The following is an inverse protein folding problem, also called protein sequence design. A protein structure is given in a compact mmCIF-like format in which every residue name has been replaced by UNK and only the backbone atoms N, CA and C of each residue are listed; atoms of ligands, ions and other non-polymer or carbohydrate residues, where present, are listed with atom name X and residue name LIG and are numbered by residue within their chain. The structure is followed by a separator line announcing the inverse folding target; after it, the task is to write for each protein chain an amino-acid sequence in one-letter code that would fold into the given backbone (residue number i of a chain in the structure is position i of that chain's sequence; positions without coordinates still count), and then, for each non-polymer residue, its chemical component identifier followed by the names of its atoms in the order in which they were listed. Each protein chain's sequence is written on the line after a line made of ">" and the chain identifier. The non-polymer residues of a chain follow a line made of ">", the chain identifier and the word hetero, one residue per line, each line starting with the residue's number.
data_IF_760516917460
#
_entry.id   IF_760516917460
#
_cell.length_a   1.000
_cell.length_b   1.000
_cell.length_c   1.000
_cell.angle_alpha   90.00
_cell.angle_beta   90.00
_cell.angle_gamma   90.00
#
_symmetry.space_group_name_H-M   'P 1'
#
loop_
_entity.id
_entity.type
_entity.pdbx_description
1 polymer ?
#
# COMPACT_ATOMS: atom_id res chain seq x y z
N UNK A 1 2.90 14.08 -2.18
CA UNK A 1 2.74 13.09 -1.16
C UNK A 1 4.34 11.95 -1.36
N UNK A 2 4.91 12.10 -0.09
CA UNK A 2 5.92 11.26 0.08
C UNK A 2 5.40 9.98 0.00
N UNK A 3 6.38 8.86 -0.22
CA UNK A 3 6.20 7.11 0.13
C UNK A 3 4.87 6.89 1.60
N UNK A 4 5.46 7.81 2.65
CA UNK A 4 4.56 7.13 3.97
C UNK A 4 3.01 7.54 3.65
N UNK A 5 3.02 8.88 2.88
CA UNK A 5 1.28 9.44 2.56
C UNK A 5 1.08 8.64 1.20
N UNK A 6 1.49 8.14 0.57
CA UNK A 6 1.23 6.64 -1.11
C UNK A 6 1.11 5.55 -0.44
N UNK A 7 1.36 5.29 1.00
CA UNK A 7 1.14 3.93 1.44
C UNK A 7 0.04 4.20 2.30
N UNK A 8 -0.27 5.15 3.19
CA UNK A 8 -1.43 4.98 3.71
C UNK A 8 -2.64 5.51 3.06
N UNK A 9 -2.52 6.23 1.98
CA UNK A 9 -3.55 6.46 1.11
C UNK A 9 -4.15 5.04 0.42
N UNK A 10 -2.83 4.14 -0.32
CA UNK A 10 -3.35 2.98 -0.77
C UNK A 10 -3.89 1.99 0.05
N UNK A 11 -3.56 1.69 1.36
CA UNK A 11 -3.93 0.98 2.08
C UNK A 11 -5.44 1.46 2.45
N UNK A 12 -6.02 2.87 3.02
CA UNK A 12 -6.52 2.99 3.07
C UNK A 12 -8.16 3.22 2.26
N UNK A 13 -7.77 3.28 0.96
CA UNK A 13 -8.51 3.30 0.10
C UNK A 13 -9.23 1.98 -0.19
N UNK A 14 -8.07 0.81 0.26
CA UNK A 14 -8.44 -0.26 -0.17
C UNK A 14 -9.07 -1.45 1.41
N UNK A 15 -9.27 -0.69 2.21
CA UNK A 15 -9.37 -1.16 3.35
C UNK A 15 -10.84 -1.70 3.98
N UNK A 16 -11.81 -1.13 3.05
CA UNK A 16 -12.87 -0.52 3.15
C UNK A 16 -13.64 0.04 4.60
N UNK A 17 -12.62 0.68 5.44
CA UNK A 17 -12.72 1.45 6.54
C UNK A 17 -13.42 3.07 5.78
N UNK A 18 -14.17 3.65 6.61
CA UNK A 18 -14.31 5.10 6.34
C UNK A 18 -12.99 5.62 6.65
N UNK A 19 -12.79 6.91 5.81
CA UNK A 19 -11.60 7.48 6.22
C UNK A 19 -11.93 9.17 5.95
N UNK A 20 -10.73 10.59 6.72
CA UNK A 20 -10.77 10.98 6.21
C UNK A 20 -9.46 11.74 6.15
N UNK A 21 -8.75 12.44 5.10
CA UNK A 21 -7.12 12.93 5.27
C UNK A 21 -7.25 14.15 5.42
N UNK A 22 -6.08 14.72 6.36
CA UNK A 22 -6.09 16.08 6.68
C UNK A 22 -4.60 16.10 6.02
N UNK A 23 -4.77 17.88 5.38
CA UNK A 23 -3.68 18.13 4.87
C UNK A 23 -2.94 18.40 6.36
N UNK A 24 -1.11 18.73 6.29
CA UNK A 24 -0.04 19.35 7.35
C UNK A 24 -0.49 20.69 7.98
N UNK A 25 -0.99 20.57 8.75
CA UNK A 25 -1.21 21.91 9.64
C UNK A 25 -0.45 22.13 10.85
N UNK A 26 0.20 23.08 10.73
CA UNK A 26 1.70 22.90 12.16
C UNK A 26 1.01 23.87 13.09
N UNK A 27 -0.28 24.29 13.12
CA UNK A 27 -0.77 25.16 13.92
C UNK A 27 -1.70 24.30 14.81
N UNK A 28 -2.21 23.03 14.60
CA UNK A 28 -2.60 22.13 15.51
C UNK A 28 -1.95 20.58 15.24
N UNK A 29 -1.62 19.82 16.13
CA UNK A 29 -0.93 18.83 15.90
C UNK A 29 -0.53 18.29 17.24
N UNK A 30 0.57 17.02 16.86
CA UNK A 30 1.12 16.10 17.74
C UNK A 30 2.61 16.41 17.13
N UNK A 31 3.98 15.81 17.51
CA UNK A 31 4.67 15.62 17.53
C UNK A 31 5.37 15.83 16.01
N UNK A 32 4.78 15.53 14.76
CA UNK A 32 4.89 15.73 13.44
C UNK A 32 5.22 16.79 13.23
N UNK A 33 4.68 18.15 13.61
CA UNK A 33 5.15 19.42 13.23
C UNK A 33 6.51 19.58 14.03
N UNK A 34 7.62 18.98 14.25
CA UNK A 34 8.38 18.97 14.89
C UNK A 34 9.47 17.77 14.04
N UNK A 35 9.18 16.72 13.53
CA UNK A 35 9.43 16.38 12.64
C UNK A 35 9.87 16.84 10.94
N UNK A 36 8.90 17.97 10.43
CA UNK A 36 8.26 17.71 9.54
C UNK A 36 9.22 19.74 9.54
N UNK A 37 9.61 19.81 10.86
CA UNK A 37 10.49 21.30 10.93
C UNK A 37 11.06 21.95 9.92
N UNK A 38 11.69 23.16 9.06
CA UNK A 38 12.67 22.76 7.99
C UNK A 38 13.74 22.49 8.25
N UNK A 39 14.45 22.45 9.40
CA UNK A 39 15.51 22.00 9.82
C UNK A 39 15.83 20.16 9.15
N UNK A 40 14.56 19.38 9.41
CA UNK A 40 14.90 18.13 10.09
C UNK A 40 13.89 17.56 8.77
N UNK A 41 13.08 17.97 8.13
CA UNK A 41 11.97 17.86 7.02
C UNK A 41 11.61 16.85 6.32
N UNK A 42 11.70 15.63 7.64
CA UNK A 42 11.04 14.60 7.35
C UNK A 42 9.82 13.86 6.80
N UNK A 43 9.40 13.16 6.18
CA UNK A 43 8.16 12.84 5.63
C UNK A 43 7.37 12.05 6.54
N UNK A 44 7.25 12.74 7.64
CA UNK A 44 5.76 11.74 8.77
C UNK A 44 4.93 12.47 8.85
N UNK A 45 4.18 11.35 8.66
CA UNK A 45 2.27 11.76 8.94
C UNK A 45 1.52 10.92 10.35
N UNK A 46 0.41 11.54 10.49
CA UNK A 46 -0.34 10.18 11.58
C UNK A 46 -1.12 9.36 11.23
N UNK A 47 -1.56 8.62 11.34
CA UNK A 47 -2.57 7.61 11.46
C UNK A 47 -3.31 7.35 12.88
N UNK A 48 -4.59 8.13 12.79
CA UNK A 48 -4.95 8.40 13.96
C UNK A 48 -7.17 7.39 13.79
N UNK A 49 -7.74 7.04 14.82
CA UNK A 49 -8.90 7.04 15.02
C UNK A 49 -9.48 8.77 14.81
N UNK A 50 -10.33 8.79 15.80
CA UNK A 50 -10.81 10.33 15.69
C UNK A 50 -9.61 10.97 16.32
N UNK A 51 -9.12 12.51 15.79
CA UNK A 51 -8.55 12.70 16.15
C UNK A 51 -8.59 14.09 17.36
N UNK A 52 -6.95 14.22 17.91
CA UNK A 52 -7.25 14.91 19.13
C UNK A 52 -8.11 15.73 19.14
N UNK A 53 -8.63 16.57 20.31
CA UNK A 53 -9.80 18.02 20.30
C UNK A 53 -10.85 17.47 19.61
N UNK A 54 -11.39 16.38 19.20
CA UNK A 54 -12.99 16.06 18.43
C UNK A 54 -13.58 15.15 19.08
N UNK A 55 -13.59 14.76 20.43
CA UNK A 55 -14.29 13.68 20.88
C UNK A 55 -14.11 14.43 22.32
N UNK A 56 -15.18 14.55 23.20
CA UNK A 56 -15.84 14.83 24.79
C UNK A 56 -14.68 14.62 25.68
N UNK A 57 -13.85 13.15 25.56
CA UNK A 57 -14.09 12.23 26.75
C UNK A 57 -11.71 13.20 26.50
N UNK A 58 -11.64 13.59 25.42
CA UNK A 58 -10.08 14.19 25.45
C UNK A 58 -9.73 15.24 26.40
N UNK A 59 -8.59 14.61 27.08
CA UNK A 59 -7.91 15.29 27.78
C UNK A 59 -8.64 15.81 29.23
N UNK A 60 -9.68 14.05 29.76
CA UNK A 60 -10.36 14.05 30.76
C UNK A 60 -10.31 12.90 31.42
N UNK A 61 -10.73 12.48 32.39
CA UNK A 61 -10.78 11.09 33.34
C UNK A 61 -11.56 10.44 32.87
N UNK A 62 -12.11 10.91 31.59
CA UNK A 62 -13.60 10.00 30.81
C UNK A 62 -12.50 9.07 29.96
N UNK A 63 -11.47 9.52 29.55
CA UNK A 63 -10.49 9.13 28.30
C UNK A 63 -9.79 7.91 29.24
N UNK A 64 -10.90 6.79 29.27
CA UNK A 64 -9.93 5.80 30.17
C UNK A 64 -10.60 4.00 29.59
N UNK A 65 -10.41 2.92 30.34
CA UNK A 65 -10.54 1.44 29.34
C UNK A 65 -11.48 1.40 29.13
N UNK A 66 -12.94 1.92 29.32
CA UNK A 66 -14.21 1.78 29.07
C UNK A 66 -14.36 2.78 27.63
N UNK A 67 -13.72 3.61 27.35
CA UNK A 67 -13.73 4.29 26.38
C UNK A 67 -12.79 3.91 24.88
N UNK A 68 -11.91 2.86 25.28
CA UNK A 68 -11.38 2.23 24.42
C UNK A 68 -11.93 1.21 24.25
N UNK A 69 -11.66 0.66 22.44
CA UNK A 69 -12.33 -0.21 22.37
C UNK A 69 -10.57 -1.21 21.61
N UNK A 70 -10.85 -2.44 21.98
CA UNK A 70 -9.69 -2.88 21.83
C UNK A 70 -9.99 -4.05 20.05
N UNK A 71 -11.23 -3.62 19.88
CA UNK A 71 -11.41 -4.49 18.23
C UNK A 71 -10.61 -2.96 17.06
N UNK A 72 -11.18 -2.08 17.95
CA UNK A 72 -10.49 -1.03 17.34
C UNK A 72 -9.22 -0.68 17.26
N UNK A 73 -8.97 -1.24 18.06
CA UNK A 73 -7.19 -0.96 18.58
C UNK A 73 -6.44 -2.16 17.44
N UNK A 74 -7.25 -3.24 17.28
CA UNK A 74 -6.38 -4.31 16.24
C UNK A 74 -6.80 -4.19 14.90
N UNK A 75 -7.93 -3.23 14.26
CA UNK A 75 -7.97 -3.16 13.44
C UNK A 75 -7.41 -1.99 12.64
N UNK A 76 -6.74 -0.77 14.14
CA UNK A 76 -5.84 0.07 13.24
C UNK A 76 -4.45 -0.49 13.20
N UNK A 77 -4.01 -1.43 14.37
CA UNK A 77 -2.81 -2.06 13.93
C UNK A 77 -2.59 -2.54 13.05
N UNK A 78 -3.89 -3.50 12.25
CA UNK A 78 -3.73 -4.24 10.91
C UNK A 78 -3.55 -3.15 10.01
N UNK A 79 -4.29 -1.80 10.32
CA UNK A 79 -3.65 -1.42 8.96
C UNK A 79 -2.36 -0.74 9.28
N UNK A 80 -1.48 -0.63 9.96
CA UNK A 80 -0.29 -0.20 9.86
C UNK A 80 0.51 -1.13 9.76
N UNK A 81 0.31 -2.26 10.11
CA UNK A 81 0.68 -3.47 9.36
C UNK A 81 0.94 -3.68 7.67
N UNK A 82 -0.30 -3.75 7.39
CA UNK A 82 -0.49 -3.67 5.52
C UNK A 82 0.42 -2.20 4.78
N UNK A 83 0.26 -1.50 5.74
CA UNK A 83 1.24 -0.04 5.49
C UNK A 83 2.76 -0.14 5.11
N UNK A 84 3.63 -1.07 6.10
CA UNK A 84 4.55 -1.90 6.34
C UNK A 84 5.00 -2.41 5.52
N UNK A 85 4.05 -3.56 5.25
CA UNK A 85 4.44 -4.92 4.15
C UNK A 85 4.59 -3.53 2.98
N UNK A 86 3.31 -2.84 2.47
CA UNK A 86 3.26 -2.12 1.25
C UNK A 86 4.97 -1.46 1.08
N UNK A 87 4.94 -0.54 2.18
CA UNK A 87 6.27 0.12 2.29
C UNK A 87 7.71 -0.95 1.58
N UNK A 88 8.05 -1.92 2.60
CA UNK A 88 9.00 -2.66 2.30
C UNK A 88 8.92 -3.51 0.95
N UNK A 89 7.40 -3.71 0.40
CA UNK A 89 7.61 -4.56 -0.95
C UNK A 89 7.27 -3.03 -1.85
N UNK A 90 7.17 -1.83 -1.53
CA UNK A 90 7.26 -0.99 -2.85
C UNK A 90 8.56 -1.01 -3.82
N UNK A 91 8.70 -1.15 -5.34
CA UNK A 91 10.14 -0.95 -5.91
C UNK A 91 9.20 -0.38 -7.36
N UNK A 92 10.51 0.02 -7.78
CA UNK A 92 9.94 0.60 -9.26
C UNK A 92 10.19 -0.92 -9.98
N UNK A 93 9.69 -1.57 -11.24
CA UNK A 93 10.04 -2.76 -11.59
C UNK A 93 10.06 -2.39 -12.99
N UNK A 94 10.81 -3.11 -14.12
CA UNK A 94 10.92 -2.75 -15.59
C UNK A 94 10.81 -3.85 -16.47
N UNK A 95 10.13 -3.81 -17.61
CA UNK A 95 9.35 -5.57 -17.96
C UNK A 95 10.70 -5.66 -19.14
N UNK A 96 10.84 -7.08 -18.94
CA UNK A 96 11.94 -7.61 -20.14
C UNK A 96 11.47 -7.79 -21.91
N UNK A 97 10.05 -7.29 -21.73
CA UNK A 97 9.07 -7.57 -22.93
C UNK A 97 8.64 -7.08 -23.07
N UNK A 98 9.02 -5.08 -23.46
CA UNK A 98 8.51 -3.90 -23.66
C UNK A 98 7.50 -3.84 -24.73
N UNK A 99 7.16 -4.82 -25.89
CA UNK A 99 6.67 -4.74 -26.82
C UNK A 99 5.47 -5.65 -27.61
N UNK A 100 4.46 -5.42 -26.55
CA UNK A 100 3.79 -6.45 -26.77
C UNK A 100 3.65 -7.72 -25.63
N UNK A 101 2.60 -8.83 -25.25
CA UNK A 101 2.14 -9.50 -24.01
C UNK A 101 3.39 -10.66 -23.66
N UNK A 102 4.73 -10.99 -23.11
CA UNK A 102 5.08 -12.08 -23.01
C UNK A 102 4.39 -13.23 -23.30
N UNK A 103 4.59 -14.66 -23.81
CA UNK A 103 3.95 -15.72 -23.93
C UNK A 103 3.83 -16.25 -22.48
N UNK A 104 3.19 -15.83 -21.71
CA UNK A 104 3.34 -16.43 -20.01
C UNK A 104 2.84 -18.29 -19.63
N UNK A 105 2.10 -18.50 -20.63
CA UNK A 105 2.18 -19.89 -20.93
C UNK A 105 3.77 -21.27 -20.43
N UNK A 106 4.52 -20.31 -21.45
CA UNK A 106 5.85 -20.54 -21.15
C UNK A 106 6.80 -20.76 -19.97
N UNK A 107 6.26 -19.57 -19.04
CA UNK A 107 6.94 -19.46 -17.35
C UNK A 107 5.89 -19.88 -16.46
N UNK A 108 4.84 -20.85 -16.83
CA UNK A 108 3.73 -21.85 -16.05
C UNK A 108 2.93 -20.48 -15.23
N UNK A 109 2.59 -19.18 -15.42
CA UNK A 109 2.33 -18.18 -14.95
C UNK A 109 0.61 -18.27 -15.05
N UNK A 110 0.24 -19.27 -16.14
CA UNK A 110 -0.98 -19.46 -16.36
C UNK A 110 -0.83 -20.80 -15.29
N UNK A 111 -1.07 -21.05 -14.29
CA UNK A 111 -1.81 -22.44 -13.81
C UNK A 111 -2.97 -23.20 -13.66
N UNK A 112 -3.14 -24.36 -14.18
CA UNK A 112 -4.48 -24.82 -14.81
C UNK A 112 -4.53 -25.79 -13.70
N UNK A 113 -3.97 -26.25 -12.35
CA UNK A 113 -4.41 -26.95 -11.56
C UNK A 113 -5.35 -26.76 -10.68
N UNK A 114 -6.60 -27.16 -10.62
CA UNK A 114 -7.11 -28.03 -9.92
C UNK A 114 -7.63 -27.32 -8.65
N UNK A 115 -6.72 -26.55 -7.63
CA UNK A 115 -7.52 -26.19 -6.29
C UNK A 115 -7.56 -25.19 -5.84
N UNK A 116 -7.11 -23.93 -6.55
CA UNK A 116 -7.21 -22.60 -6.02
C UNK A 116 -8.57 -21.80 -6.85
N UNK A 117 -9.72 -21.32 -6.03
CA UNK A 117 -10.55 -20.83 -6.51
C UNK A 117 -10.44 -20.13 -8.20
N UNK A 118 -11.35 -20.04 -9.00
CA UNK A 118 -11.73 -19.48 -9.70
C UNK A 118 -11.31 -17.91 -9.97
N UNK A 119 -11.56 -17.58 -8.88
CA UNK A 119 -12.00 -15.98 -8.27
C UNK A 119 -10.60 -15.40 -8.04
N UNK A 120 -9.73 -16.12 -7.42
CA UNK A 120 -7.85 -16.17 -6.75
C UNK A 120 -7.15 -16.29 -8.37
N UNK A 121 -7.68 -17.13 -9.24
CA UNK A 121 -6.99 -17.29 -9.97
C UNK A 121 -6.75 -16.37 -11.27
N UNK A 122 -7.81 -15.53 -11.23
CA UNK A 122 -8.29 -14.12 -11.95
C UNK A 122 -7.78 -13.25 -11.59
N UNK A 123 -7.82 -12.71 -10.60
CA UNK A 123 -6.94 -11.89 -9.47
C UNK A 123 -5.74 -12.06 -9.81
N UNK A 124 -4.78 -13.09 -9.51
CA UNK A 124 -3.43 -12.92 -10.16
C UNK A 124 -3.15 -12.94 -11.75
N UNK A 125 -4.08 -13.85 -12.33
CA UNK A 125 -3.77 -12.97 -13.62
C UNK A 125 -4.17 -11.51 -14.42
N UNK A 126 -5.16 -10.80 -13.74
CA UNK A 126 -5.19 -9.32 -13.63
C UNK A 126 -3.44 -8.93 -12.96
N UNK A 127 -3.45 -9.43 -11.71
CA UNK A 127 -2.38 -8.55 -11.19
C UNK A 127 -0.88 -9.10 -12.20
N UNK A 128 -0.65 -10.14 -12.79
CA UNK A 128 0.16 -9.75 -13.98
C UNK A 128 0.16 -9.62 -14.83
N UNK A 129 -0.77 -8.84 -15.53
CA UNK A 129 -0.99 -7.72 -16.61
C UNK A 129 -0.74 -6.24 -16.27
N UNK A 130 -1.70 -6.46 -15.04
CA UNK A 130 -1.04 -4.79 -14.54
C UNK A 130 0.20 -4.40 -13.83
N UNK A 131 0.98 -5.27 -13.66
CA UNK A 131 2.67 -5.11 -13.53
C UNK A 131 2.92 -5.43 -14.58
N UNK A 132 3.25 -6.04 -15.34
CA UNK A 132 3.56 -6.00 -17.01
C UNK A 132 3.79 -4.72 -17.78
N UNK A 133 2.21 -4.09 -17.73
CA UNK A 133 1.66 -2.81 -18.43
C UNK A 133 2.62 -1.58 -17.55
N UNK A 134 2.74 -1.58 -16.55
CA UNK A 134 3.33 -0.63 -15.87
C UNK A 134 4.44 -0.89 -15.39
N UNK A 135 5.29 -1.33 -15.88
CA UNK A 135 6.89 -1.82 -15.51
C UNK A 135 7.84 -1.01 -16.95
N UNK A 136 7.52 -0.12 -16.62
CA UNK A 136 8.07 0.79 -17.29
C UNK A 136 9.65 1.64 -16.68
N UNK A 137 9.50 1.33 -15.77
CA UNK A 137 10.38 2.31 -15.05
C UNK A 137 9.81 3.45 -14.35
N UNK A 138 8.64 3.90 -14.34
CA UNK A 138 8.22 5.19 -13.82
C UNK A 138 6.91 4.77 -13.10
N UNK A 139 6.48 3.59 -12.80
CA UNK A 139 5.41 2.99 -11.84
C UNK A 139 5.92 2.22 -10.72
N UNK A 140 5.86 2.46 -9.89
CA UNK A 140 6.22 1.74 -8.27
C UNK A 140 4.48 0.54 -8.11
N UNK A 141 5.01 -0.29 -7.28
CA UNK A 141 3.67 -1.09 -6.35
C UNK A 141 3.00 -0.62 -5.88
N UNK A 142 3.18 0.70 -5.55
CA UNK A 142 1.89 1.36 -5.04
C UNK A 142 0.89 2.32 -6.23
N UNK A 143 1.63 2.59 -7.02
CA UNK A 143 0.55 2.58 -8.39
C UNK A 143 0.51 1.42 -9.08
N UNK A 144 0.61 0.53 -8.76
CA UNK A 144 0.13 -0.93 -9.34
C UNK A 144 -1.63 -1.07 -8.32
N UNK A 145 -1.15 -1.33 -7.18
CA UNK A 145 -2.30 -1.35 -6.37
C UNK A 145 -2.92 0.03 -6.26
N UNK A 146 -2.93 1.13 -6.40
CA UNK A 146 -3.83 2.30 -6.67
C UNK A 146 -4.94 2.26 -7.85
N UNK A 147 -4.14 1.99 -9.26
CA UNK A 147 -5.05 1.33 -10.81
C UNK A 147 -5.76 0.53 -10.72
N UNK A 148 -4.78 -0.82 -10.37
CA UNK A 148 -5.14 -2.06 -10.65
C UNK A 148 -6.76 -2.55 -9.35
N UNK A 149 -6.75 -1.98 -8.39
CA UNK A 149 -7.97 -1.74 -7.16
C UNK A 149 -7.47 -3.55 -6.71
N UNK A 150 -6.32 -4.01 -6.99
CA UNK A 150 -6.52 -5.61 -6.58
C UNK A 150 -5.73 -5.17 -5.06
N UNK A 151 -5.88 -6.76 -4.18
CA UNK A 151 -4.97 -6.78 -3.13
C UNK A 151 -3.75 -6.91 -3.11
N UNK A 152 -2.76 -6.19 -2.37
CA UNK A 152 -1.89 -5.86 -1.79
C UNK A 152 -0.91 -7.86 -2.69
N UNK A 153 -1.30 -8.36 -1.60
CA UNK A 153 -0.58 -9.37 -1.63
C UNK A 153 -0.79 -10.30 -2.74
N UNK A 154 -2.09 -10.14 -3.48
CA UNK A 154 -1.68 -10.54 -4.99
C UNK A 154 -0.83 -10.05 -5.97
N UNK A 155 -0.40 -8.46 -5.45
CA UNK A 155 0.08 -8.45 -6.72
C UNK A 155 1.68 -8.24 -6.27
N UNK A 156 2.34 -8.31 -4.57
CA UNK A 156 3.43 -8.75 -4.17
C UNK A 156 3.69 -10.34 -4.85
N UNK A 157 2.80 -11.35 -4.94
CA UNK A 157 2.71 -12.99 -5.51
C UNK A 157 3.58 -12.71 -7.06
N UNK A 158 2.92 -11.63 -7.77
CA UNK A 158 2.63 -11.36 -9.17
C UNK A 158 3.67 -11.05 -9.49
N UNK A 159 4.48 -10.46 -8.80
CA UNK A 159 5.61 -9.40 -9.04
C UNK A 159 7.02 -10.65 -8.38
N UNK A 160 6.89 -11.56 -7.30
CA UNK A 160 7.66 -11.93 -7.43
C UNK A 160 7.88 -13.58 -8.34
N UNK A 161 6.66 -13.81 -8.76
CA UNK A 161 6.42 -14.64 -9.67
C UNK A 161 7.01 -14.46 -11.65
N UNK A 162 6.79 -12.85 -11.55
CA UNK A 162 7.60 -12.30 -12.89
C UNK A 162 8.64 -12.51 -13.18
N UNK A 163 9.54 -11.74 -11.71
CA UNK A 163 11.11 -12.30 -11.22
C UNK A 163 11.71 -13.08 -11.61
N UNK A 164 11.00 -14.27 -11.09
CA UNK A 164 11.57 -15.27 -10.90
C UNK A 164 11.59 -15.83 -12.85
N UNK A 165 10.28 -15.68 -13.74
CA UNK A 165 10.19 -16.06 -14.77
C UNK A 165 11.34 -15.46 -15.87
N UNK A 166 11.84 -13.80 -15.09
CA UNK A 166 13.20 -13.23 -15.70
C UNK A 166 12.14 -12.18 -16.91
N UNK A 167 10.91 -11.97 -16.18
CA UNK A 167 10.27 -11.21 -17.14
C UNK A 167 9.99 -9.63 -16.55
N UNK A 168 10.28 -9.20 -15.52
CA UNK A 168 10.22 -8.18 -14.98
C UNK A 168 11.52 -8.18 -13.82
N UNK A 169 12.52 -7.09 -13.86
CA UNK A 169 13.38 -6.77 -12.82
C UNK A 169 13.14 -5.45 -12.27
N UNK A 170 14.16 -5.25 -11.25
CA UNK A 170 14.22 -3.91 -10.23
C UNK A 170 14.44 -2.43 -10.98
N UNK A 171 13.68 -1.96 -11.20
CA UNK A 171 14.19 -0.86 -11.98
C UNK A 171 14.78 0.12 -11.01
N UNK A 172 16.14 1.10 -11.25
CA UNK A 172 16.21 2.31 -10.43
C UNK A 172 15.14 3.26 -10.42
N UNK A 173 14.91 3.50 -8.73
CA UNK A 173 14.40 4.67 -9.25
C UNK A 173 14.27 5.67 -10.15
N UNK A 174 13.66 6.39 -11.21
CA UNK A 174 14.25 7.59 -11.82
C UNK A 174 13.97 8.73 -10.98
N UNK A 175 15.18 9.24 -10.81
CA UNK A 175 15.12 10.54 -9.57
C UNK A 175 14.47 11.58 -9.81
#
# INVERSE_FOLDING_TARGET
>A
NCLSDRAAEAVLKTSNHSYIIHDFDPSQGSDERQYCSPGYNLPVGSLMRTMYNKYPEYHTSLDDKKFISFSAMAETVNVYVRMIELIEANEVFVNAVMRGEPHLSKYGLYSSLGSVPQKEKESFRSAIMWILNLADGSHDTIDAALRSKLPLEVLIQAVAALRNAKLVYKGSHAK
#
